data_IF_230992373175
#
_entry.id   IF_230992373175
#
_cell.length_a   1.000
_cell.length_b   1.000
_cell.length_c   1.000
_cell.angle_alpha   90.00
_cell.angle_beta   90.00
_cell.angle_gamma   90.00
#
_symmetry.space_group_name_H-M   'P 1'
#
loop_
_entity.id
_entity.type
_entity.pdbx_description
1 polymer ?
#
# COMPACT_ATOMS: atom_id res chain seq x y z
N UNK A 1 -3.19 15.68 -25.50
CA UNK A 1 -2.64 14.98 -24.35
C UNK A 1 -2.33 15.90 -23.38
N UNK A 2 -3.12 15.87 -22.37
CA UNK A 2 -2.39 16.91 -21.18
C UNK A 2 -1.37 16.10 -20.76
N UNK A 3 -0.36 16.99 -20.08
CA UNK A 3 0.79 17.03 -19.33
C UNK A 3 0.72 16.26 -18.37
N UNK A 4 -0.32 16.67 -17.36
CA UNK A 4 -0.81 15.50 -16.40
C UNK A 4 -1.41 14.26 -16.56
N UNK A 5 -1.76 13.71 -17.49
CA UNK A 5 -1.74 12.42 -18.13
C UNK A 5 -0.56 11.59 -18.64
N UNK A 6 0.62 12.47 -19.07
CA UNK A 6 1.73 12.30 -19.39
C UNK A 6 2.72 11.94 -18.33
N UNK A 7 2.96 12.42 -17.31
CA UNK A 7 3.15 12.85 -15.85
C UNK A 7 2.28 11.77 -15.10
N UNK A 8 1.31 11.14 -14.72
CA UNK A 8 0.59 10.01 -14.11
C UNK A 8 1.20 9.15 -15.07
N UNK A 9 1.12 8.38 -16.31
CA UNK A 9 1.60 7.45 -16.71
C UNK A 9 2.91 7.36 -16.85
N UNK A 10 3.84 8.14 -16.44
CA UNK A 10 5.03 7.84 -16.13
C UNK A 10 5.03 7.64 -14.77
N UNK A 11 4.82 8.33 -13.64
CA UNK A 11 4.96 7.88 -12.16
C UNK A 11 4.25 6.68 -12.07
N UNK A 12 3.25 5.95 -12.76
CA UNK A 12 2.49 4.90 -12.85
C UNK A 12 3.46 3.65 -13.25
N UNK A 13 3.92 3.97 -14.09
CA UNK A 13 4.99 2.74 -14.83
C UNK A 13 6.44 3.09 -13.94
N UNK A 14 6.97 3.92 -13.39
CA UNK A 14 8.21 3.99 -12.23
C UNK A 14 7.09 2.78 -11.06
N UNK A 15 6.00 3.10 -11.00
CA UNK A 15 5.97 2.55 -9.81
C UNK A 15 5.58 1.19 -9.93
N UNK A 16 5.11 0.35 -11.13
CA UNK A 16 4.70 -1.13 -11.64
C UNK A 16 6.50 -1.36 -11.40
N UNK A 17 7.66 -0.56 -12.03
CA UNK A 17 8.92 -1.48 -12.10
C UNK A 17 9.47 -1.21 -10.77
N UNK A 18 9.11 -0.33 -9.58
CA UNK A 18 9.67 -0.98 -8.67
C UNK A 18 9.10 -2.27 -7.59
N UNK A 19 7.71 -1.68 -8.08
CA UNK A 19 6.82 -3.07 -7.63
C UNK A 19 7.22 -4.15 -8.28
N UNK A 20 7.40 -4.84 -9.02
CA UNK A 20 8.44 -5.66 -9.88
C UNK A 20 9.98 -5.91 -9.33
N UNK A 21 10.34 -5.07 -9.02
CA UNK A 21 11.71 -4.77 -8.19
C UNK A 21 12.08 -5.43 -7.29
N UNK A 22 10.54 -5.18 -6.17
CA UNK A 22 10.65 -5.55 -4.80
C UNK A 22 10.71 -7.41 -5.09
N UNK A 23 9.89 -7.72 -5.93
CA UNK A 23 9.40 -9.29 -5.97
C UNK A 23 11.05 -9.99 -6.61
N UNK A 24 11.41 -9.25 -7.51
CA UNK A 24 12.58 -9.74 -8.29
C UNK A 24 14.26 -9.58 -7.76
N UNK A 25 14.49 -8.75 -6.43
CA UNK A 25 15.46 -7.80 -5.81
C UNK A 25 15.81 -9.82 -4.74
N UNK A 26 17.05 -9.71 -5.31
CA UNK A 26 17.51 -11.46 -4.23
C UNK A 26 17.87 -11.26 -2.93
N UNK A 27 18.30 -9.71 -2.52
CA UNK A 27 18.88 -9.34 -0.98
C UNK A 27 17.42 -8.32 -0.71
N UNK A 28 17.08 -8.69 0.97
CA UNK A 28 16.04 -8.12 1.50
C UNK A 28 16.29 -6.58 1.65
N UNK A 29 17.51 -6.40 1.76
CA UNK A 29 17.83 -4.56 1.32
C UNK A 29 16.95 -4.22 0.11
N UNK A 30 17.42 -4.43 -0.91
CA UNK A 30 17.06 -3.97 -1.89
C UNK A 30 15.34 -3.99 -2.22
N UNK A 31 14.99 -5.09 -1.63
CA UNK A 31 13.16 -5.76 -1.55
C UNK A 31 13.26 -4.48 -0.77
N UNK A 32 13.12 -4.02 0.38
CA UNK A 32 13.17 -2.72 1.07
C UNK A 32 13.15 -1.09 0.76
N UNK A 33 14.06 -1.37 -0.32
CA UNK A 33 14.58 -0.08 -0.47
C UNK A 33 13.40 0.36 -1.99
N UNK A 34 13.21 -0.88 -2.77
CA UNK A 34 12.20 -0.94 -3.62
C UNK A 34 10.95 -0.70 -3.13
N UNK A 35 10.71 -1.18 -2.14
CA UNK A 35 9.48 -1.31 -1.29
C UNK A 35 9.13 0.25 -0.82
N UNK A 36 9.87 0.77 0.08
CA UNK A 36 9.82 2.30 0.48
C UNK A 36 10.01 3.47 -0.80
N UNK A 37 9.97 3.03 -2.18
CA UNK A 37 10.36 3.62 -3.25
C UNK A 37 9.05 3.21 -4.01
N UNK A 38 8.47 2.57 -4.15
CA UNK A 38 6.72 2.20 -4.37
C UNK A 38 5.62 3.07 -3.43
N UNK A 39 6.30 2.87 -2.18
CA UNK A 39 4.88 3.32 -1.59
C UNK A 39 5.12 5.28 -1.37
N UNK A 40 6.74 6.32 -1.98
CA UNK A 40 6.80 7.20 -2.45
C UNK A 40 6.11 7.53 -3.20
N UNK A 41 6.09 6.77 -4.32
CA UNK A 41 5.44 7.01 -5.68
C UNK A 41 3.56 6.88 -5.81
N UNK A 42 3.25 5.61 -4.69
CA UNK A 42 2.56 5.94 -5.08
C UNK A 42 1.22 7.16 -3.95
N UNK A 43 1.97 7.41 -2.50
CA UNK A 43 1.99 8.01 -1.89
C UNK A 43 1.59 9.93 -3.25
N UNK A 44 2.78 9.50 -3.93
CA UNK A 44 2.87 10.80 -5.23
C UNK A 44 1.55 11.36 -6.13
N UNK A 45 1.03 9.85 -6.65
CA UNK A 45 -0.29 9.70 -7.88
C UNK A 45 -1.22 9.75 -6.76
N UNK A 46 -1.49 9.45 -5.77
CA UNK A 46 -2.70 10.30 -5.01
C UNK A 46 -2.73 11.61 -4.22
N UNK A 47 -1.53 12.50 -4.15
CA UNK A 47 -1.46 13.77 -4.25
C UNK A 47 -1.84 14.20 -5.56
N UNK A 48 -1.35 13.79 -6.81
CA UNK A 48 -1.83 14.03 -7.97
C UNK A 48 -3.53 14.03 -8.24
N UNK A 49 -4.10 13.55 -7.49
CA UNK A 49 -5.44 13.42 -7.02
C UNK A 49 -6.02 14.16 -6.47
N UNK A 50 -5.76 15.30 -5.73
CA UNK A 50 -5.33 15.95 -5.15
C UNK A 50 -6.20 15.60 -3.54
N UNK A 51 -5.53 14.37 -2.96
CA UNK A 51 -5.77 13.25 -1.72
C UNK A 51 -4.63 14.08 -0.63
N UNK A 52 -4.22 15.14 -0.58
CA UNK A 52 -3.26 15.48 0.10
C UNK A 52 -3.31 14.59 1.56
N UNK A 53 -4.24 14.56 2.52
CA UNK A 53 -4.05 14.23 4.11
C UNK A 53 -3.76 12.54 3.63
N UNK A 54 -4.04 11.55 2.62
CA UNK A 54 -3.51 10.56 2.59
C UNK A 54 -2.18 10.29 2.07
N UNK A 55 -1.44 10.97 1.33
CA UNK A 55 -0.23 11.37 0.92
C UNK A 55 0.56 11.55 2.32
N UNK A 56 0.43 12.16 3.10
CA UNK A 56 0.74 12.75 4.51
C UNK A 56 1.18 11.49 5.10
N UNK A 57 -0.15 10.88 5.08
CA UNK A 57 -0.29 9.43 6.15
C UNK A 57 0.55 8.79 5.20
N UNK A 58 0.76 8.46 4.42
CA UNK A 58 1.64 7.05 3.36
C UNK A 58 3.26 7.77 3.55
N UNK A 59 3.31 9.23 3.02
CA UNK A 59 4.98 9.38 3.85
C UNK A 59 5.54 9.59 5.02
N UNK A 60 4.55 9.73 5.95
CA UNK A 60 4.85 10.26 7.62
C UNK A 60 4.92 8.10 8.55
N UNK A 61 3.66 7.85 7.68
CA UNK A 61 3.58 6.30 9.17
C UNK A 61 4.09 4.95 7.99
N UNK A 62 3.73 5.14 6.66
CA UNK A 62 4.36 3.62 5.92
C UNK A 62 5.60 3.74 5.76
N UNK A 63 6.38 5.17 4.91
CA UNK A 63 7.74 5.47 4.70
C UNK A 63 8.19 5.76 5.32
N UNK A 64 7.88 6.99 6.96
CA UNK A 64 8.52 7.40 7.82
C UNK A 64 8.97 6.29 8.96
N UNK A 65 7.68 5.58 9.09
CA UNK A 65 7.58 5.08 10.33
C UNK A 65 8.05 3.08 9.95
N UNK A 66 7.27 2.20 9.40
CA UNK A 66 7.31 1.28 8.71
C UNK A 66 8.39 1.06 8.16
N UNK A 67 8.72 2.01 6.81
CA UNK A 67 10.00 1.85 5.55
C UNK A 67 10.99 1.54 6.49
N UNK A 68 11.14 2.73 6.91
CA UNK A 68 12.70 3.11 7.85
C UNK A 68 13.38 1.58 8.26
N UNK A 69 11.90 1.80 9.67
CA UNK A 69 12.16 0.26 10.38
C UNK A 69 12.87 -0.54 9.62
N UNK A 70 11.92 -1.13 8.54
CA UNK A 70 11.91 -2.21 7.65
C UNK A 70 13.38 -2.41 7.00
N UNK A 71 14.01 -1.07 6.17
CA UNK A 71 15.16 -0.98 5.62
C UNK A 71 16.48 -1.17 6.57
N UNK A 72 16.03 -0.38 7.87
CA UNK A 72 17.20 -0.77 8.84
C UNK A 72 17.15 -2.27 9.59
N UNK A 73 15.86 -2.79 9.64
CA UNK A 73 16.49 -4.31 10.18
C UNK A 73 16.91 -5.14 8.35
N UNK A 74 16.22 -5.20 7.48
CA UNK A 74 16.67 -5.50 6.58
C UNK A 74 18.03 -5.48 6.04
N UNK A 75 18.77 -4.16 6.78
CA UNK A 75 20.26 -3.89 6.29
C UNK A 75 21.30 -4.66 7.83
N UNK A 76 20.48 -4.79 9.12
CA UNK A 76 21.39 -5.17 9.66
C UNK A 76 21.29 -6.47 10.07
N UNK A 77 20.18 -7.62 9.49
CA UNK A 77 19.89 -8.80 9.09
C UNK A 77 19.92 -9.31 7.83
N UNK A 78 21.24 -8.73 7.39
CA UNK A 78 21.30 -9.01 5.78
C UNK A 78 21.67 -10.66 5.87
N UNK A 79 21.32 -11.21 6.07
CA UNK A 79 21.27 -13.18 5.62
C UNK A 79 21.52 -12.94 4.29
N UNK A 80 21.86 -13.27 3.04
CA UNK A 80 22.20 -13.27 1.63
C UNK A 80 20.93 -15.13 1.70
N UNK A 81 20.15 -14.98 1.41
CA UNK A 81 19.32 -16.31 1.16
C UNK A 81 19.68 -16.63 -0.20
N UNK A 82 19.63 -18.13 -0.31
CA UNK A 82 19.74 -18.40 -1.30
C UNK A 82 18.50 -18.19 -2.54
N UNK A 83 18.40 -17.83 -3.38
CA UNK A 83 17.30 -17.53 -4.39
C UNK A 83 16.02 -18.23 -4.20
N UNK A 84 14.93 -18.07 -3.74
CA UNK A 84 14.16 -19.13 -3.29
C UNK A 84 12.99 -18.70 -4.36
N UNK A 85 13.32 -18.39 -5.81
CA UNK A 85 12.51 -18.26 -6.36
C UNK A 85 11.55 -19.39 -7.24
N UNK A 86 10.55 -19.84 -6.15
CA UNK A 86 9.74 -20.72 -6.33
C UNK A 86 8.83 -20.35 -8.07
N UNK A 87 8.88 -20.96 -8.67
CA UNK A 87 8.31 -20.83 -10.36
C UNK A 87 6.68 -20.88 -9.88
N UNK A 88 6.28 -21.90 -9.49
CA UNK A 88 4.77 -22.03 -9.29
C UNK A 88 4.00 -21.08 -8.56
N UNK A 89 4.92 -19.82 -8.07
CA UNK A 89 3.98 -18.74 -7.67
C UNK A 89 3.67 -17.73 -9.01
N UNK A 90 4.42 -17.65 -9.57
CA UNK A 90 4.05 -16.84 -11.16
C UNK A 90 3.00 -17.24 -11.41
N UNK A 91 1.68 -18.20 -11.43
CA UNK A 91 0.60 -19.03 -11.71
C UNK A 91 -0.67 -18.26 -11.02
N UNK A 92 -0.39 -17.68 -9.71
CA UNK A 92 -1.76 -16.99 -9.11
C UNK A 92 -1.56 -15.64 -9.35
N UNK A 93 -0.24 -15.30 -9.55
CA UNK A 93 0.15 -13.88 -9.80
C UNK A 93 -0.55 -13.55 -11.03
N UNK A 94 -0.19 -14.50 -12.57
CA UNK A 94 -0.61 -14.13 -13.90
C UNK A 94 -2.16 -14.23 -13.42
N UNK A 95 -3.13 -15.03 -13.16
CA UNK A 95 -4.03 -15.32 -13.02
C UNK A 95 -4.65 -14.18 -12.18
N UNK A 96 -4.08 -13.46 -11.03
CA UNK A 96 -4.78 -12.41 -10.54
C UNK A 96 -4.81 -10.98 -11.01
N UNK A 97 -3.70 -11.11 -12.09
CA UNK A 97 -3.45 -9.98 -13.21
C UNK A 97 -3.94 -9.89 -14.25
N UNK A 98 -4.42 -11.13 -14.68
CA UNK A 98 -5.80 -11.06 -15.97
C UNK A 98 -7.03 -10.98 -15.55
N UNK A 99 -6.99 -11.55 -14.20
CA UNK A 99 -8.74 -11.54 -13.44
C UNK A 99 -8.74 -9.68 -13.39
N UNK A 100 -8.04 -9.27 -12.55
CA UNK A 100 -8.38 -7.96 -12.42
C UNK A 100 -8.43 -6.98 -13.90
N UNK A 101 -7.68 -6.91 -14.76
CA UNK A 101 -7.86 -6.49 -16.24
C UNK A 101 -8.81 -6.84 -17.09
N UNK A 102 -9.34 -8.07 -16.64
CA UNK A 102 -10.48 -8.41 -17.40
C UNK A 102 -11.97 -7.23 -16.80
N UNK A 103 -11.92 -7.26 -15.75
CA UNK A 103 -12.93 -6.77 -14.66
C UNK A 103 -12.99 -5.26 -14.89
N UNK A 104 -11.55 -5.05 -14.94
CA UNK A 104 -11.65 -3.24 -15.22
C UNK A 104 -11.84 -3.10 -16.83
N UNK A 105 -11.54 -4.22 -17.62
CA UNK A 105 -11.66 -3.64 -19.66
C UNK A 105 -13.42 -3.52 -19.52
N UNK A 106 -13.49 -5.11 -18.85
CA UNK A 106 -15.36 -5.51 -18.72
C UNK A 106 -16.37 -4.11 -18.25
N UNK A 107 -15.45 -3.49 -17.35
CA UNK A 107 -16.37 -2.32 -16.35
C UNK A 107 -16.27 -1.17 -17.79
N UNK A 108 -15.05 -0.89 -18.42
CA UNK A 108 -14.85 0.21 -19.34
C UNK A 108 -15.83 -0.06 -20.40
N UNK A 109 -16.15 -1.22 -20.95
CA UNK A 109 -16.57 -1.66 -21.80
C UNK A 109 -18.15 -1.78 -21.98
N UNK A 110 -18.60 -2.05 -20.84
CA UNK A 110 -20.05 -2.44 -20.29
C UNK A 110 -20.78 -1.09 -19.83
N UNK A 111 -19.74 0.22 -19.62
CA UNK A 111 -20.30 1.33 -19.64
C UNK A 111 -21.49 2.06 -20.04
N UNK A 112 -21.97 1.60 -20.02
CA UNK A 112 -23.51 2.81 -20.22
C UNK A 112 -23.35 4.28 -19.64
N UNK A 113 -22.48 5.48 -20.60
CA UNK A 113 -22.85 6.34 -19.98
C UNK A 113 -22.22 6.78 -18.41
N UNK A 114 -22.10 6.15 -17.47
CA UNK A 114 -21.52 6.63 -15.85
C UNK A 114 -20.25 7.00 -16.49
N UNK A 115 -19.67 7.43 -17.57
CA UNK A 115 -18.36 8.04 -16.46
C UNK A 115 -18.00 8.37 -15.46
N UNK A 116 -17.08 7.41 -15.20
CA UNK A 116 -16.76 7.54 -13.35
C UNK A 116 -16.32 9.10 -13.35
N UNK A 117 -17.54 9.87 -12.93
CA UNK A 117 -17.26 11.26 -12.56
C UNK A 117 -16.63 11.14 -11.26
N UNK A 118 -15.51 11.29 -11.15
CA UNK A 118 -14.74 11.70 -10.30
C UNK A 118 -14.76 13.04 -10.46
N UNK A 119 -16.35 13.85 -9.73
CA UNK A 119 -16.81 14.85 -9.63
C UNK A 119 -17.19 14.68 -8.28
N UNK A 120 -17.51 14.01 -7.42
CA UNK A 120 -16.94 13.98 -6.00
C UNK A 120 -15.24 14.55 -5.35
N UNK A 121 -14.98 15.91 -5.06
CA UNK A 121 -14.24 15.86 -4.43
C UNK A 121 -14.29 14.96 -3.52
N UNK A 122 -13.58 14.00 -3.16
CA UNK A 122 -13.13 13.10 -1.76
C UNK A 122 -12.85 13.98 -0.61
N UNK A 123 -13.61 15.13 -0.62
CA UNK A 123 -13.36 15.79 0.60
C UNK A 123 -12.81 14.85 1.51
N UNK A 124 -12.21 14.69 2.19
CA UNK A 124 -11.56 14.13 3.84
C UNK A 124 -12.13 15.44 4.76
N UNK A 125 -13.21 14.88 4.93
CA UNK A 125 -13.74 15.92 5.90
C UNK A 125 -13.48 14.78 7.50
N UNK A 126 -12.42 15.01 8.07
CA UNK A 126 -12.08 14.72 8.95
C UNK A 126 -13.61 14.53 10.25
N UNK A 127 -14.19 15.85 10.20
CA UNK A 127 -15.26 16.58 10.88
C UNK A 127 -16.19 15.02 10.87
N UNK A 128 -16.36 14.81 10.04
CA UNK A 128 -17.25 13.08 10.02
C UNK A 128 -16.54 12.33 10.51
N UNK A 129 -15.62 12.08 10.68
CA UNK A 129 -14.99 10.25 11.09
C UNK A 129 -15.03 11.19 12.91
N UNK A 130 -14.64 12.31 13.67
CA UNK A 130 -15.20 12.79 14.77
C UNK A 130 -16.73 13.04 15.70
N UNK A 131 -17.25 12.81 14.55
CA UNK A 131 -18.63 13.15 15.20
C UNK A 131 -19.38 12.25 15.72
N UNK A 132 -19.95 12.33 17.55
CA UNK A 132 -20.39 11.24 18.47
C UNK A 132 -21.50 10.85 17.17
N UNK A 133 -21.88 9.68 16.91
CA UNK A 133 -23.02 9.31 16.64
C UNK A 133 -22.75 8.67 15.19
N UNK A 134 -21.27 9.02 14.74
CA UNK A 134 -21.15 8.16 13.01
C UNK A 134 -20.94 7.01 13.11
N UNK A 135 -20.92 6.25 11.46
CA UNK A 135 -20.70 5.06 11.48
C UNK A 135 -19.54 4.52 11.61
N UNK A 136 -18.59 5.71 11.28
CA UNK A 136 -17.18 5.40 11.83
C UNK A 136 -16.82 4.96 13.66
N UNK A 137 -17.94 5.45 14.40
CA UNK A 137 -17.52 5.12 15.88
C UNK A 137 -17.03 3.92 16.02
N UNK A 138 -17.70 3.18 15.43
CA UNK A 138 -17.57 1.30 15.98
C UNK A 138 -16.18 1.05 15.22
N UNK A 139 -15.90 1.43 14.38
CA UNK A 139 -15.24 0.77 13.51
C UNK A 139 -13.41 1.54 14.58
N UNK A 140 -13.31 2.83 14.46
CA UNK A 140 -12.72 3.16 15.34
C UNK A 140 -12.32 2.43 17.12
N UNK A 141 -13.67 2.39 17.70
CA UNK A 141 -13.47 1.53 18.66
C UNK A 141 -13.32 0.06 18.82
N UNK A 142 -13.31 -0.87 17.29
CA UNK A 142 -12.61 -1.75 16.97
C UNK A 142 -11.42 -2.18 16.39
N UNK A 143 -10.61 -0.83 15.87
CA UNK A 143 -9.55 -0.79 15.61
C UNK A 143 -8.51 -0.65 16.70
N UNK A 144 -9.05 0.80 17.69
CA UNK A 144 -8.54 0.52 18.77
C UNK A 144 -8.19 -0.82 20.06
N UNK A 145 -9.16 -1.32 19.69
CA UNK A 145 -9.49 -2.54 20.44
C UNK A 145 -8.41 -3.66 19.87
N UNK A 146 -8.40 -3.86 18.59
CA UNK A 146 -7.61 -4.55 18.00
C UNK A 146 -5.68 -4.11 18.47
N UNK A 147 -5.30 -3.05 18.15
CA UNK A 147 -4.44 -2.58 18.48
C UNK A 147 -3.87 -3.04 20.26
N UNK A 148 -4.71 -2.78 21.01
CA UNK A 148 -4.29 -2.95 22.64
C UNK A 148 -4.56 -4.70 22.45
N UNK A 149 -5.53 -5.40 21.98
CA UNK A 149 -4.68 -6.95 21.71
C UNK A 149 -3.60 -7.46 21.04
N UNK A 150 -2.79 -6.30 20.13
CA UNK A 150 -2.18 -7.36 19.08
C UNK A 150 -1.13 -6.91 20.23
N UNK A 151 -0.92 -5.68 21.32
CA UNK A 151 0.28 -5.12 21.99
C UNK A 151 0.73 -6.36 22.94
N UNK A 152 -0.83 -6.41 23.44
CA UNK A 152 -0.88 -7.82 24.77
C UNK A 152 -0.39 -8.85 24.31
N UNK A 153 -0.75 -9.06 23.14
CA UNK A 153 -0.20 -10.44 22.53
C UNK A 153 0.90 -10.37 21.57
N UNK A 154 1.81 -9.31 21.43
CA UNK A 154 3.23 -9.33 21.67
C UNK A 154 3.70 -9.29 22.76
N UNK A 155 3.21 -8.94 24.21
CA UNK A 155 3.97 -8.93 25.35
C UNK A 155 3.78 -9.94 25.93
N UNK A 156 2.90 -10.73 25.49
CA UNK A 156 2.82 -12.13 26.46
C UNK A 156 3.82 -13.14 25.39
N UNK A 157 3.63 -13.36 24.74
CA UNK A 157 4.61 -13.96 23.72
C UNK A 157 6.31 -13.77 23.68
N UNK A 158 6.65 -12.38 24.15
CA UNK A 158 7.75 -12.52 24.13
C UNK A 158 8.16 -12.91 26.13
N UNK A 159 7.35 -12.59 26.96
CA UNK A 159 7.11 -12.78 28.48
C UNK A 159 6.90 -14.58 28.57
N UNK A 160 6.31 -15.13 27.66
CA UNK A 160 6.45 -16.55 27.16
C UNK A 160 7.26 -17.93 27.23
N UNK A 161 8.50 -17.11 26.75
CA UNK A 161 9.93 -17.64 26.82
C UNK A 161 10.59 -17.85 27.76
N UNK A 162 10.39 -16.84 29.06
CA UNK A 162 10.73 -16.92 30.38
C UNK A 162 9.93 -18.43 31.64
N UNK A 163 9.37 -19.01 31.01
CA UNK A 163 9.18 -20.42 31.94
C UNK A 163 9.06 -21.52 31.56
#
# INVERSE_FOLDING_TARGET
MNIEMILLGAFAGVLVLSALGVLLSKDNFYSALFMTLTLVMVATVYALFDLQPLFVLIVFVFVGVIGIVTVALAATYRAMPERQFAWIWCIPVLITAVMLGFSIFTHALHGTGTGISISSPIGFTLQGFLKPGSEYQLLFLFLTSLVILLFLSVIKIYRGEES
#
